data_IF_483038830729
#
_entry.id   IF_483038830729
#
_cell.length_a   1.000
_cell.length_b   1.000
_cell.length_c   1.000
_cell.angle_alpha   90.00
_cell.angle_beta   90.00
_cell.angle_gamma   90.00
#
_symmetry.space_group_name_H-M   'P 1'
#
loop_
_entity.id
_entity.type
_entity.pdbx_description
1 polymer ?
#
# COMPACT_ATOMS: atom_id res chain seq x y z
N UNK A 1 -12.51 29.90 1.22
CA UNK A 1 -12.05 29.16 1.51
C UNK A 1 -11.07 28.81 0.79
N UNK A 2 -9.98 27.81 1.45
CA UNK A 2 -9.26 27.39 1.24
C UNK A 2 -9.35 26.27 0.25
N UNK A 3 -8.53 25.29 -0.37
CA UNK A 3 -8.29 23.88 -1.00
C UNK A 3 -7.34 23.07 -1.08
N UNK A 4 -7.06 21.94 -0.42
CA UNK A 4 -6.03 20.94 -0.45
C UNK A 4 -6.66 20.31 -1.30
N UNK A 5 -5.86 19.48 -2.74
CA UNK A 5 -6.45 18.62 -3.36
C UNK A 5 -5.44 17.44 -2.83
N UNK A 6 -6.11 16.09 -2.97
CA UNK A 6 -4.96 14.53 -2.07
C UNK A 6 -5.23 13.96 -3.94
N UNK A 7 -4.02 13.56 -4.34
CA UNK A 7 -4.18 12.95 -5.33
C UNK A 7 -3.48 11.60 -4.91
N UNK A 8 -4.70 10.13 -5.04
CA UNK A 8 -5.09 9.17 -4.42
C UNK A 8 -5.05 8.71 -3.35
N UNK A 9 -6.06 8.15 -3.15
CA UNK A 9 -6.48 7.84 -1.72
C UNK A 9 -5.60 6.16 -0.83
N UNK A 10 -5.05 5.87 -1.65
CA UNK A 10 -3.98 5.05 -1.25
C UNK A 10 -3.54 5.23 0.19
N UNK A 11 -2.52 4.74 1.16
CA UNK A 11 -2.28 4.79 2.45
C UNK A 11 -1.78 6.20 2.79
N UNK A 12 -0.94 6.54 2.68
CA UNK A 12 -0.50 7.72 2.62
C UNK A 12 -1.95 9.12 2.40
N UNK A 13 -2.36 9.03 1.25
CA UNK A 13 -3.46 10.16 0.79
C UNK A 13 -4.79 10.12 1.72
N UNK A 14 -5.13 8.90 2.00
CA UNK A 14 -6.54 8.47 3.11
C UNK A 14 -6.13 8.75 4.19
N UNK A 15 -4.68 8.28 5.10
CA UNK A 15 -4.71 8.98 6.06
C UNK A 15 -4.23 10.26 6.18
N UNK A 16 -3.85 10.97 5.29
CA UNK A 16 -4.12 12.72 5.36
C UNK A 16 -5.25 13.10 5.55
N UNK A 17 -5.93 12.49 4.46
CA UNK A 17 -7.95 13.14 4.33
C UNK A 17 -8.47 12.98 5.82
N UNK A 18 -7.94 11.72 6.51
CA UNK A 18 -8.91 11.23 7.48
C UNK A 18 -8.07 12.36 8.76
N UNK A 19 -6.91 12.44 8.66
CA UNK A 19 -6.33 13.65 10.13
C UNK A 19 -6.83 14.82 9.92
N UNK A 20 -6.73 15.30 8.85
CA UNK A 20 -7.49 16.47 8.35
C UNK A 20 -8.90 16.53 8.64
N UNK A 21 -9.64 15.57 8.19
CA UNK A 21 -11.51 15.53 8.79
C UNK A 21 -11.21 15.28 10.78
N UNK A 22 -10.46 14.71 10.63
CA UNK A 22 -9.87 14.64 12.54
C UNK A 22 -9.46 15.95 13.25
N UNK A 23 -9.27 16.79 12.71
CA UNK A 23 -8.44 18.68 12.89
C UNK A 23 -9.22 19.49 13.10
N UNK A 24 -9.49 19.55 11.34
CA UNK A 24 -10.29 20.75 10.73
C UNK A 24 -12.14 20.63 11.25
N UNK A 25 -12.52 21.62 11.22
CA UNK A 25 -14.23 21.73 11.62
C UNK A 25 -14.65 22.65 10.22
N UNK A 26 -15.68 23.29 10.13
CA UNK A 26 -16.51 24.33 9.16
C UNK A 26 -15.64 25.36 9.37
N UNK A 27 -15.64 25.76 10.39
CA UNK A 27 -15.47 27.32 10.92
C UNK A 27 -13.63 27.48 9.99
N UNK A 28 -13.17 26.30 9.87
CA UNK A 28 -11.29 26.88 9.48
C UNK A 28 -11.87 26.87 7.75
N UNK A 29 -13.07 27.04 6.98
CA UNK A 29 -13.36 27.27 5.93
C UNK A 29 -12.49 26.34 4.83
N UNK A 30 -12.25 25.39 4.70
CA UNK A 30 -11.14 24.91 4.14
C UNK A 30 -11.53 23.38 3.89
N UNK A 31 -11.76 23.57 2.11
CA UNK A 31 -12.36 22.44 1.31
C UNK A 31 -10.51 20.62 1.28
N UNK A 32 -11.35 20.06 1.23
CA UNK A 32 -10.29 18.41 1.34
C UNK A 32 -10.97 17.65 0.15
N UNK A 33 -10.72 17.30 -0.90
CA UNK A 33 -10.73 16.69 -1.81
C UNK A 33 -9.52 15.55 -2.52
N UNK A 34 -9.91 14.55 -2.07
CA UNK A 34 -9.52 13.36 -2.31
C UNK A 34 -9.46 12.79 -3.66
N UNK A 35 -9.05 13.24 -4.90
CA UNK A 35 -8.89 12.52 -6.13
C UNK A 35 -8.28 10.93 -6.21
N UNK A 36 -9.23 9.67 -6.25
CA UNK A 36 -8.74 8.28 -6.42
C UNK A 36 -9.68 7.76 -7.27
N UNK A 37 -9.04 7.26 -8.27
CA UNK A 37 -9.26 6.41 -9.13
C UNK A 37 -10.03 4.92 -9.44
N UNK A 38 -9.76 4.41 -8.16
CA UNK A 38 -10.26 3.17 -7.52
C UNK A 38 -11.95 3.46 -6.71
N UNK A 39 -13.04 3.11 -7.00
CA UNK A 39 -13.86 2.96 -5.80
C UNK A 39 -13.95 2.17 -4.23
N UNK A 40 -12.83 1.79 -4.31
CA UNK A 40 -12.13 0.75 -3.07
C UNK A 40 -10.76 0.56 -2.82
N UNK A 41 -10.06 1.03 -1.77
CA UNK A 41 -8.67 0.72 -1.17
C UNK A 41 -8.10 -0.48 -1.59
N UNK A 42 -7.25 -1.08 -2.57
CA UNK A 42 -6.55 -2.16 -2.57
C UNK A 42 -5.53 -2.61 -1.80
N UNK A 43 -5.79 -3.46 -0.90
CA UNK A 43 -4.91 -3.78 0.13
C UNK A 43 -3.79 -4.51 -0.17
N UNK A 44 -3.20 -3.74 -1.16
CA UNK A 44 -1.73 -4.90 -1.85
C UNK A 44 -0.46 -5.73 -0.96
N UNK A 45 -0.72 -5.46 0.58
CA UNK A 45 0.19 -6.48 1.24
C UNK A 45 -0.28 -8.16 0.79
N UNK A 46 -1.88 -7.52 0.82
CA UNK A 46 -2.44 -9.49 1.18
C UNK A 46 -1.92 -9.87 -0.37
N UNK A 47 -1.52 -9.20 -1.04
CA UNK A 47 -1.93 -9.65 -2.77
C UNK A 47 -0.94 -10.97 -2.84
N UNK A 48 0.06 -11.44 -2.40
CA UNK A 48 1.00 -13.16 -2.20
C UNK A 48 0.28 -13.54 -1.21
N UNK A 49 -1.00 -13.71 -0.08
CA UNK A 49 -1.28 -14.35 0.15
C UNK A 49 -2.71 -14.75 -1.16
N UNK A 50 -3.30 -13.65 -1.80
CA UNK A 50 -4.69 -13.98 -2.44
C UNK A 50 -4.09 -14.65 -3.92
N UNK A 51 -3.18 -14.64 -4.40
CA UNK A 51 -2.25 -15.40 -5.50
C UNK A 51 -2.08 -17.03 -5.06
N UNK A 52 -2.45 -17.58 -3.72
CA UNK A 52 -2.22 -19.00 -3.55
C UNK A 52 -3.41 -19.04 -2.97
N UNK A 53 -4.25 -18.33 -1.93
CA UNK A 53 -5.48 -18.55 -1.55
C UNK A 53 -7.09 -17.70 -2.24
N UNK A 54 -7.52 -18.43 -2.72
CA UNK A 54 -8.81 -17.98 -3.13
C UNK A 54 -10.04 -17.14 -2.22
N UNK A 55 -9.68 -17.80 -0.75
CA UNK A 55 -11.01 -17.31 0.63
C UNK A 55 -10.27 -15.84 0.91
N UNK A 56 -9.25 -15.91 0.54
CA UNK A 56 -7.93 -14.25 0.96
C UNK A 56 -8.43 -13.24 0.01
N UNK A 57 -8.81 -13.62 -1.19
CA UNK A 57 -8.88 -12.65 -2.04
C UNK A 57 -9.76 -10.99 -1.38
N UNK A 58 -11.66 -11.55 -0.97
CA UNK A 58 -12.20 -10.96 -0.43
C UNK A 58 -11.12 -9.62 0.08
N UNK A 59 -10.78 -9.82 0.84
CA UNK A 59 -10.08 -9.01 2.06
C UNK A 59 -9.18 -8.15 1.25
N UNK A 60 -8.92 -8.24 -0.11
CA UNK A 60 -7.93 -7.09 -1.09
C UNK A 60 -8.77 -5.67 -1.11
N UNK A 61 -10.04 -5.87 -1.01
CA UNK A 61 -11.23 -4.53 -1.62
C UNK A 61 -11.94 -3.97 -0.28
N UNK A 62 -11.47 -2.83 0.20
CA UNK A 62 -12.01 -2.40 1.21
C UNK A 62 -12.90 -1.22 0.57
N UNK A 63 -13.89 -1.48 1.48
CA UNK A 63 -14.73 -0.12 0.76
C UNK A 63 -14.27 0.93 1.40
N UNK A 64 -14.30 2.10 0.82
CA UNK A 64 -14.11 3.55 1.12
C UNK A 64 -15.50 4.41 1.71
N UNK A 65 -16.89 3.64 1.99
CA UNK A 65 -18.09 4.49 2.71
C UNK A 65 -17.58 4.66 3.56
N UNK A 66 -16.97 4.44 4.86
CA UNK A 66 -17.00 5.49 5.88
C UNK A 66 -15.45 5.72 6.55
N UNK A 67 -14.75 5.75 5.21
CA UNK A 67 -13.31 6.47 5.48
C UNK A 67 -12.70 7.58 5.85
N UNK A 68 -13.77 8.56 5.46
CA UNK A 68 -14.16 9.78 6.13
C UNK A 68 -15.63 9.82 6.85
N UNK A 69 -14.61 10.41 8.42
CA UNK A 69 -15.40 10.69 9.47
C UNK A 69 -16.91 11.51 8.96
N UNK A 70 -18.26 11.36 9.01
CA UNK A 70 -19.30 11.63 8.47
C UNK A 70 -19.49 12.83 8.93
N UNK A 71 -18.85 13.33 10.19
CA UNK A 71 -18.91 14.85 10.84
C UNK A 71 -18.45 15.75 10.22
N UNK A 72 -17.61 15.20 8.91
CA UNK A 72 -16.69 16.12 8.54
C UNK A 72 -16.80 16.23 6.59
N UNK A 73 -17.64 15.52 6.50
CA UNK A 73 -18.33 15.55 5.02
C UNK A 73 -18.95 16.52 4.33
N UNK A 74 -19.28 17.50 5.01
CA UNK A 74 -19.47 18.87 4.84
C UNK A 74 -18.23 19.86 4.26
N UNK A 75 -17.12 19.05 4.13
CA UNK A 75 -15.91 19.88 3.64
C UNK A 75 -14.68 19.11 3.76
N UNK A 76 -14.90 17.25 3.90
CA UNK A 76 -14.01 16.32 3.38
C UNK A 76 -14.94 15.21 2.70
N UNK A 77 -14.02 15.05 1.23
CA UNK A 77 -14.56 14.01 0.06
C UNK A 77 -13.75 13.52 -0.11
N UNK A 78 -13.75 12.27 -0.92
CA UNK A 78 -13.53 11.79 -1.75
C UNK A 78 -14.16 11.36 -3.53
N UNK A 79 -14.00 11.48 -4.21
CA UNK A 79 -13.87 11.86 -5.52
C UNK A 79 -13.75 10.78 -6.25
N UNK A 80 -14.39 10.20 -6.87
CA UNK A 80 -14.07 8.97 -8.14
C UNK A 80 -13.60 9.59 -8.81
N UNK A 81 -12.19 9.80 -9.14
CA UNK A 81 -11.73 10.33 -10.30
C UNK A 81 -10.45 9.97 -10.40
N UNK A 82 -9.45 9.99 -11.78
CA UNK A 82 -8.18 10.24 -11.80
C UNK A 82 -8.02 11.21 -12.67
N UNK A 83 -6.48 11.93 -11.91
CA UNK A 83 -6.08 13.31 -12.23
C UNK A 83 -5.25 12.74 -13.52
N UNK A 84 -5.53 14.00 -14.54
CA UNK A 84 -4.75 13.54 -15.99
C UNK A 84 -3.90 14.68 -16.08
N UNK A 85 -3.35 15.88 -15.57
CA UNK A 85 -2.76 16.83 -15.31
C UNK A 85 -2.98 17.66 -14.61
N UNK A 86 -1.25 18.29 -13.90
CA UNK A 86 -1.41 19.65 -13.15
C UNK A 86 -0.95 20.88 -13.82
N UNK A 87 -1.16 22.07 -13.64
CA UNK A 87 -0.62 23.54 -14.29
C UNK A 87 -0.07 24.08 -12.61
N UNK A 88 0.58 24.07 -12.71
CA UNK A 88 1.60 25.02 -11.29
C UNK A 88 1.03 26.54 -11.42
N UNK A 89 1.67 26.68 -11.92
CA UNK A 89 1.09 28.42 -12.12
C UNK A 89 -0.24 29.03 -12.30
N UNK A 90 -0.50 27.99 -12.48
CA UNK A 90 -2.42 28.24 -12.43
C UNK A 90 -2.99 28.13 -11.05
N UNK A 91 -1.89 27.04 -10.22
CA UNK A 91 -2.62 26.19 -8.79
C UNK A 91 -4.01 25.45 -9.61
N UNK A 92 -3.75 24.67 -10.68
CA UNK A 92 -5.14 24.07 -11.18
C UNK A 92 -4.33 22.58 -11.35
N UNK A 93 -5.57 21.53 -11.03
CA UNK A 93 -5.50 20.47 -11.46
C UNK A 93 -6.39 19.71 -12.30
N UNK A 94 -6.25 18.88 -13.70
CA UNK A 94 -7.34 18.56 -14.62
C UNK A 94 -7.34 17.06 -14.05
N UNK A 95 -8.82 16.56 -14.22
CA UNK A 95 -9.28 15.36 -13.88
C UNK A 95 -10.21 15.25 -14.59
N UNK A 96 -10.67 13.52 -14.49
CA UNK A 96 -11.76 12.78 -15.28
C UNK A 96 -12.83 11.92 -14.09
N UNK A 97 -13.77 12.28 -13.90
CA UNK A 97 -14.56 11.33 -13.01
C UNK A 97 -14.92 10.32 -13.51
N UNK A 98 -15.24 8.89 -12.56
CA UNK A 98 -15.65 7.60 -12.95
C UNK A 98 -17.09 7.68 -12.57
N UNK A 99 -17.77 7.00 -13.03
CA UNK A 99 -19.53 6.43 -12.64
C UNK A 99 -19.09 5.31 -11.73
N UNK A 100 -20.47 5.46 -11.22
CA UNK A 100 -20.63 4.20 -10.03
C UNK A 100 -20.82 2.95 -11.05
N UNK A 101 -20.28 2.80 -12.36
CA UNK A 101 -20.35 1.61 -13.44
C UNK A 101 -19.06 1.40 -13.90
N UNK A 102 -17.74 2.19 -12.88
CA UNK A 102 -16.58 2.30 -13.27
C UNK A 102 -16.83 2.76 -14.67
N UNK A 103 -17.01 3.65 -15.54
CA UNK A 103 -16.86 4.00 -16.89
C UNK A 103 -16.34 5.51 -16.02
N UNK A 104 -14.90 5.47 -16.74
CA UNK A 104 -14.40 6.82 -16.60
C UNK A 104 -14.87 8.02 -17.66
N UNK A 105 -15.02 9.09 -17.17
CA UNK A 105 -15.82 10.10 -18.22
C UNK A 105 -14.73 10.29 -19.95
N UNK A 106 -15.26 11.05 -20.52
CA UNK A 106 -14.51 11.31 -21.94
C UNK A 106 -14.12 13.37 -21.35
N UNK A 107 -15.16 14.13 -20.70
CA UNK A 107 -15.42 15.08 -19.90
C UNK A 107 -13.99 15.48 -18.97
N UNK A 108 -13.04 16.37 -19.21
CA UNK A 108 -11.96 16.62 -18.09
C UNK A 108 -12.07 17.44 -17.29
N UNK A 109 -12.62 17.36 -16.17
CA UNK A 109 -12.68 18.87 -15.27
C UNK A 109 -11.36 19.24 -14.67
N UNK A 110 -12.09 20.79 -14.20
CA UNK A 110 -10.70 21.90 -13.46
C UNK A 110 -10.77 22.06 -12.27
N UNK A 111 -10.16 21.86 -11.32
CA UNK A 111 -9.72 22.36 -9.74
C UNK A 111 -8.78 23.01 -9.23
N UNK A 112 -8.98 24.36 -8.81
CA UNK A 112 -8.02 24.89 -8.22
C UNK A 112 -7.58 24.40 -6.44
N UNK A 113 -6.31 24.73 -6.63
CA UNK A 113 -5.78 24.21 -5.16
C UNK A 113 -5.02 25.25 -4.60
N UNK A 114 -5.24 25.59 -3.51
CA UNK A 114 -4.18 26.49 -2.54
C UNK A 114 -3.20 25.01 -2.26
N UNK A 115 -2.76 23.90 -1.66
CA UNK A 115 -2.19 22.92 -1.51
C UNK A 115 -2.48 21.70 -2.65
N UNK A 116 -1.18 21.29 -2.74
CA UNK A 116 -1.68 19.93 -3.57
C UNK A 116 -0.95 18.61 -3.01
N UNK A 117 -1.16 17.49 -2.48
CA UNK A 117 -0.79 16.47 -1.95
C UNK A 117 -0.51 15.21 -3.04
N UNK A 118 0.92 14.55 -3.76
CA UNK A 118 0.77 13.54 -4.32
C UNK A 118 0.52 12.28 -3.87
N UNK A 119 -0.24 11.63 -3.54
CA UNK A 119 -0.23 10.29 -3.04
C UNK A 119 -0.33 9.23 -4.34
N UNK A 120 0.27 9.52 -5.28
CA UNK A 120 -0.49 8.64 -6.36
C UNK A 120 0.60 7.19 -6.41
N UNK A 121 1.70 6.97 -5.00
CA UNK A 121 2.02 5.58 -5.22
C UNK A 121 2.96 5.43 -5.87
N UNK A 122 3.15 4.15 -6.50
CA UNK A 122 3.79 4.11 -7.59
C UNK A 122 2.98 2.24 -8.52
N UNK A 123 3.28 2.05 -9.40
CA UNK A 123 3.05 0.91 -10.51
C UNK A 123 3.62 -0.25 -10.25
N UNK A 124 3.29 -1.26 -9.86
CA UNK A 124 4.01 -2.49 -10.06
C UNK A 124 3.25 -3.70 -10.87
N UNK A 125 3.76 -4.92 -11.10
CA UNK A 125 3.15 -6.36 -11.66
C UNK A 125 1.86 -6.40 -11.41
N UNK A 126 0.72 -6.52 -12.26
CA UNK A 126 -0.49 -7.12 -11.76
C UNK A 126 -0.23 -8.80 -11.53
N UNK A 127 -1.06 -9.32 -10.69
CA UNK A 127 -2.08 -8.50 -9.85
C UNK A 127 -1.40 -7.95 -7.85
N UNK A 128 -0.34 -7.80 -8.27
CA UNK A 128 0.40 -7.20 -6.32
C UNK A 128 -0.08 -5.75 -6.53
N UNK A 129 -0.21 -5.28 -7.95
CA UNK A 129 -1.26 -4.04 -7.76
C UNK A 129 -2.20 -3.69 -8.81
N UNK A 130 -3.46 -2.74 -8.86
CA UNK A 130 -4.15 -3.08 -9.76
C UNK A 130 -3.38 -2.35 -11.07
N UNK A 131 -3.89 -2.78 -12.12
CA UNK A 131 -3.20 -2.25 -13.52
C UNK A 131 -4.03 -0.67 -13.48
N UNK A 132 -2.78 0.14 -14.31
CA UNK A 132 -3.01 1.72 -14.20
C UNK A 132 -3.80 2.32 -14.65
N UNK A 133 -4.31 1.32 -16.17
CA UNK A 133 -5.45 2.05 -16.64
C UNK A 133 -6.64 1.19 -16.32
N UNK A 134 -6.70 -0.10 -15.88
CA UNK A 134 -7.75 -0.74 -15.60
C UNK A 134 -7.44 -1.48 -14.42
N UNK A 135 -8.65 -0.03 -13.04
CA UNK A 135 -8.80 -0.06 -11.80
C UNK A 135 -9.82 -0.75 -11.08
N UNK A 136 -10.92 -1.46 -12.06
CA UNK A 136 -11.63 -2.07 -11.40
C UNK A 136 -11.46 -3.34 -10.65
N UNK A 137 -12.76 -3.47 -10.16
CA UNK A 137 -12.31 -4.92 -8.52
C UNK A 137 -12.04 -5.61 -9.57
N UNK A 138 -13.31 -6.00 -10.29
CA UNK A 138 -13.51 -7.38 -11.22
C UNK A 138 -12.30 -7.87 -12.37
N UNK A 139 -11.37 -6.91 -12.80
CA UNK A 139 -10.30 -7.26 -13.73
C UNK A 139 -9.35 -7.52 -12.58
N UNK A 140 -9.30 -7.00 -11.14
CA UNK A 140 -8.24 -7.53 -10.42
C UNK A 140 -8.29 -8.55 -9.73
N UNK A 141 -9.84 -8.85 -9.94
CA UNK A 141 -10.41 -10.41 -9.17
C UNK A 141 -9.96 -11.42 -9.87
N UNK A 142 -10.31 -11.58 -11.45
CA UNK A 142 -10.53 -12.09 -12.53
C UNK A 142 -8.65 -12.41 -12.79
N UNK A 143 -7.72 -11.35 -12.54
CA UNK A 143 -5.98 -11.34 -12.81
C UNK A 143 -5.80 -12.33 -11.10
N UNK A 144 -6.13 -12.23 -10.18
CA UNK A 144 -5.82 -13.06 -9.50
C UNK A 144 -6.05 -14.58 -9.02
N UNK A 145 -7.19 -14.57 -9.88
CA UNK A 145 -8.20 -16.28 -10.35
C UNK A 145 -7.10 -17.14 -11.27
N UNK A 146 -6.61 -15.76 -12.56
CA UNK A 146 -5.45 -16.55 -13.74
C UNK A 146 -4.03 -16.89 -13.03
N UNK A 147 -3.45 -15.87 -12.21
CA UNK A 147 -2.44 -16.03 -11.64
C UNK A 147 -1.88 -17.67 -10.84
N UNK A 148 -3.36 -17.50 -9.80
CA UNK A 148 -3.33 -18.89 -9.08
C UNK A 148 -3.82 -19.81 -9.91
N UNK A 149 -4.33 -19.71 -10.83
CA UNK A 149 -4.18 -21.19 -11.69
C UNK A 149 -3.10 -21.63 -12.37
N UNK A 150 -2.09 -20.30 -12.70
CA UNK A 150 -0.83 -20.35 -13.03
C UNK A 150 -0.07 -21.48 -12.03
N UNK A 151 0.06 -20.88 -11.46
CA UNK A 151 1.10 -21.81 -10.21
C UNK A 151 0.68 -22.78 -9.53
N UNK A 152 -0.91 -23.31 -9.70
CA UNK A 152 -1.80 -24.49 -9.08
C UNK A 152 -1.39 -25.12 -10.13
N UNK A 153 -1.21 -25.28 -11.57
CA UNK A 153 -0.88 -25.88 -12.53
C UNK A 153 0.95 -26.10 -12.76
N UNK A 154 1.38 -25.38 -12.48
CA UNK A 154 3.40 -25.36 -12.42
C UNK A 154 3.61 -26.10 -11.32
N UNK A 155 4.71 -26.94 -12.32
CA UNK A 155 5.65 -27.73 -11.24
C UNK A 155 6.77 -27.02 -11.20
N UNK A 156 7.02 -26.17 -11.30
CA UNK A 156 8.28 -25.05 -11.78
C UNK A 156 7.81 -23.79 -11.59
N UNK A 157 8.39 -22.89 -10.92
CA UNK A 157 8.12 -21.30 -10.85
C UNK A 157 9.11 -20.62 -11.15
N UNK A 158 9.33 -19.92 -11.35
CA UNK A 158 10.14 -18.72 -11.40
C UNK A 158 10.07 -17.32 -10.57
N UNK A 159 10.31 -16.54 -9.83
CA UNK A 159 9.85 -15.43 -9.57
C UNK A 159 11.17 -14.39 -9.90
N UNK A 160 10.89 -13.01 -10.38
CA UNK A 160 12.01 -12.56 -10.84
C UNK A 160 11.92 -11.31 -9.90
N UNK A 161 13.09 -11.28 -9.03
CA UNK A 161 12.76 -9.50 -8.13
C UNK A 161 12.73 -10.57 -6.76
N UNK A 162 14.00 -10.94 -6.04
CA UNK A 162 13.88 -11.65 -4.57
C UNK A 162 13.03 -10.04 -3.48
N UNK A 163 12.67 -9.23 -4.20
CA UNK A 163 12.19 -7.98 -3.14
C UNK A 163 11.19 -8.75 -2.00
N UNK A 164 10.60 -7.80 -1.29
CA UNK A 164 9.52 -7.82 -0.51
C UNK A 164 8.10 -8.55 -0.99
N UNK A 165 7.73 -8.40 -1.87
CA UNK A 165 6.78 -9.23 -3.11
C UNK A 165 7.23 -10.65 -3.10
N UNK A 166 8.54 -10.45 -3.63
CA UNK A 166 9.00 -12.01 -3.99
C UNK A 166 9.37 -12.92 -3.08
N UNK A 167 9.72 -12.35 -1.97
CA UNK A 167 9.72 -13.75 -0.74
C UNK A 167 8.58 -13.75 -0.35
N UNK A 168 7.34 -12.95 -0.84
CA UNK A 168 5.98 -13.41 0.54
C UNK A 168 5.28 -13.90 -0.69
N UNK A 169 5.44 -13.91 -2.35
CA UNK A 169 5.15 -14.74 -3.09
C UNK A 169 5.87 -16.18 -2.50
N UNK A 170 7.13 -16.14 -2.74
CA UNK A 170 7.81 -17.96 -2.69
C UNK A 170 7.58 -18.40 -1.31
N UNK A 171 7.53 -17.80 -0.17
CA UNK A 171 6.64 -17.90 0.98
C UNK A 171 5.57 -18.46 1.09
N UNK A 172 4.42 -18.09 0.12
CA UNK A 172 3.29 -18.38 0.54
C UNK A 172 3.12 -19.03 -0.46
N UNK A 173 3.81 -19.85 -1.62
CA UNK A 173 3.61 -20.85 -2.72
C UNK A 173 4.32 -21.99 -1.84
N UNK A 174 5.93 -22.16 -1.27
CA UNK A 174 6.12 -23.26 -0.68
C UNK A 174 5.53 -23.42 0.53
N UNK A 175 4.67 -22.66 1.45
CA UNK A 175 3.61 -22.95 2.52
C UNK A 175 2.67 -24.11 1.70
N UNK A 176 1.91 -23.41 0.56
CA UNK A 176 0.71 -24.15 0.69
C UNK A 176 0.65 -25.30 -0.43
N UNK A 177 1.88 -24.99 -1.03
CA UNK A 177 2.69 -26.21 -1.94
C UNK A 177 3.78 -26.59 -1.98
N UNK A 178 4.35 -27.55 -1.07
CA UNK A 178 5.40 -27.84 -0.40
C UNK A 178 6.43 -28.64 -1.49
N UNK A 179 5.98 -29.19 -2.32
CA UNK A 179 6.24 -30.12 -3.30
C UNK A 179 6.73 -29.39 -4.50
N UNK A 180 5.98 -28.12 -4.84
CA UNK A 180 6.84 -27.27 -5.61
C UNK A 180 8.13 -26.43 -6.11
N UNK A 181 8.59 -27.06 -6.99
CA UNK A 181 10.10 -26.04 -7.14
C UNK A 181 9.65 -24.06 -7.82
N UNK A 182 10.13 -23.88 -6.48
CA UNK A 182 9.96 -22.38 -6.63
C UNK A 182 11.23 -21.79 -6.49
N UNK A 183 11.56 -20.87 -7.82
CA UNK A 183 13.44 -20.38 -8.06
C UNK A 183 13.22 -18.73 -7.75
N UNK A 184 14.11 -18.02 -7.12
CA UNK A 184 13.51 -16.85 -7.25
C UNK A 184 15.43 -16.58 -8.29
N UNK A 185 14.70 -15.38 -8.88
CA UNK A 185 15.94 -14.93 -9.87
C UNK A 185 16.60 -13.30 -9.25
N UNK A 186 17.37 -13.14 -9.32
CA UNK A 186 17.68 -11.82 -8.37
C UNK A 186 19.09 -11.28 -8.90
N UNK A 187 19.45 -9.45 -8.97
CA UNK A 187 20.43 -9.06 -9.97
C UNK A 187 20.89 -8.90 -8.66
N UNK A 188 21.07 -8.52 -7.61
CA UNK A 188 21.77 -8.32 -5.95
C UNK A 188 21.97 -9.59 -6.07
N UNK A 189 23.28 -9.39 -4.45
CA UNK A 189 23.10 -10.57 -3.86
C UNK A 189 22.88 -11.01 -2.86
N UNK A 190 21.79 -10.29 -2.24
CA UNK A 190 21.74 -11.04 -0.55
C UNK A 190 19.78 -10.62 -0.92
N UNK A 191 18.92 -11.71 -0.06
CA UNK A 191 17.86 -10.94 0.18
C UNK A 191 17.58 -9.90 0.68
N UNK A 192 16.46 -8.95 0.30
CA UNK A 192 16.41 -7.67 1.56
C UNK A 192 17.59 -6.39 0.81
N UNK A 193 18.27 -7.33 0.55
CA UNK A 193 19.07 -6.06 -0.03
C UNK A 193 19.72 -4.35 0.62
N UNK A 194 18.49 -4.14 -0.16
CA UNK A 194 18.26 -2.54 0.23
C UNK A 194 17.53 -1.79 1.83
N UNK A 195 18.45 -2.79 2.67
CA UNK A 195 17.77 -2.35 3.56
C UNK A 195 18.95 -2.36 4.79
N UNK A 196 19.06 -1.70 5.85
CA UNK A 196 20.30 -2.17 6.58
C UNK A 196 19.66 -3.40 7.65
N UNK A 197 20.01 -4.15 7.28
CA UNK A 197 19.36 -5.46 8.63
C UNK A 197 20.29 -6.29 8.68
N UNK A 198 20.46 -6.61 10.16
CA UNK A 198 21.42 -7.45 10.64
C UNK A 198 21.62 -8.87 10.53
N UNK A 199 23.17 -9.73 10.25
CA UNK A 199 23.12 -11.12 10.18
C UNK A 199 22.25 -11.80 10.90
N UNK A 200 21.98 -11.90 11.77
CA UNK A 200 20.65 -12.30 12.59
C UNK A 200 19.37 -12.32 12.05
N UNK A 201 18.72 -11.34 11.44
CA UNK A 201 17.96 -11.37 10.42
C UNK A 201 18.24 -12.44 9.11
N UNK A 202 19.20 -12.00 8.47
CA UNK A 202 19.65 -12.85 7.32
C UNK A 202 20.12 -14.42 7.88
N UNK A 203 20.72 -14.80 8.99
CA UNK A 203 20.60 -16.03 9.05
C UNK A 203 19.39 -16.94 9.47
N UNK A 204 18.67 -16.15 10.38
CA UNK A 204 16.84 -16.45 10.15
C UNK A 204 15.70 -16.84 9.12
N UNK A 205 16.21 -15.27 7.99
CA UNK A 205 15.77 -15.58 6.81
C UNK A 205 16.32 -16.72 5.78
N UNK A 206 17.56 -16.87 5.63
CA UNK A 206 18.31 -18.42 5.40
C UNK A 206 17.33 -19.32 5.68
N UNK A 207 17.40 -19.64 7.07
CA UNK A 207 16.29 -20.80 7.76
C UNK A 207 15.04 -21.11 7.04
N UNK A 208 14.29 -19.80 6.85
CA UNK A 208 13.34 -19.78 7.14
C UNK A 208 12.89 -20.18 5.03
N UNK A 209 13.68 -19.75 4.43
CA UNK A 209 13.40 -19.67 3.02
C UNK A 209 14.77 -20.51 2.51
N UNK A 210 15.36 -21.57 3.19
CA UNK A 210 16.49 -22.48 2.54
C UNK A 210 15.88 -23.26 1.73
N UNK A 211 15.17 -22.97 0.37
CA UNK A 211 14.96 -23.53 -0.69
C UNK A 211 14.95 -22.58 -1.98
N UNK A 212 15.63 -20.74 -1.74
CA UNK A 212 15.43 -20.01 -2.33
C UNK A 212 16.96 -18.64 -2.27
N UNK A 213 17.37 -18.48 -3.76
CA UNK A 213 18.07 -16.95 -3.40
C UNK A 213 17.60 -15.56 -4.06
N UNK A 214 17.71 -14.69 -3.96
CA UNK A 214 18.09 -13.55 -3.03
C UNK A 214 18.11 -11.59 -3.46
N UNK A 215 17.23 -10.77 -3.32
CA UNK A 215 17.07 -9.51 -3.08
C UNK A 215 16.09 -8.25 -2.95
N UNK A 216 15.42 -7.45 -1.90
CA UNK A 216 14.38 -6.16 -1.41
C UNK A 216 15.34 -4.97 -1.49
N UNK A 217 15.05 -3.75 -1.55
CA UNK A 217 13.64 -2.94 -1.02
C UNK A 217 13.19 -1.74 -1.07
N UNK A 218 12.83 -1.21 -0.70
CA UNK A 218 12.09 0.61 -0.48
C UNK A 218 10.49 0.65 0.22
N UNK A 219 10.76 1.32 1.39
CA UNK A 219 9.09 1.64 2.05
C UNK A 219 9.25 2.59 2.90
N UNK A 220 9.95 3.16 3.74
CA UNK A 220 9.95 3.94 5.07
C UNK A 220 9.64 5.38 5.09
N UNK A 221 9.70 6.35 3.74
CA UNK A 221 9.70 7.53 3.28
C UNK A 221 8.15 7.99 3.14
N UNK A 222 7.59 7.57 3.38
CA UNK A 222 6.27 7.67 3.08
C UNK A 222 5.44 8.30 4.61
N UNK A 223 5.76 7.97 5.59
CA UNK A 223 5.34 8.19 6.70
C UNK A 223 5.72 9.57 7.06
N UNK A 224 6.94 10.39 6.82
CA UNK A 224 6.83 11.44 7.21
C UNK A 224 6.35 12.69 6.62
N UNK A 225 6.21 12.31 5.65
CA UNK A 225 5.26 13.82 4.28
C UNK A 225 4.22 13.91 5.11
N UNK A 226 3.51 12.49 5.99
CA UNK A 226 2.25 13.53 6.22
C UNK A 226 2.39 14.35 7.14
N UNK A 227 3.08 14.33 8.39
CA UNK A 227 3.82 14.94 9.34
C UNK A 227 3.83 16.64 9.56
N UNK A 228 4.49 17.04 8.10
CA UNK A 228 4.73 17.90 7.91
C UNK A 228 3.85 18.61 7.36
N UNK A 229 2.67 17.94 6.44
CA UNK A 229 1.58 18.54 5.94
C UNK A 229 1.06 18.89 6.89
N UNK A 230 0.79 18.11 8.02
CA UNK A 230 -0.14 18.98 9.23
C UNK A 230 0.27 19.96 9.80
N UNK A 231 1.62 19.89 9.67
CA UNK A 231 1.96 21.32 10.58
C UNK A 231 2.08 22.36 9.60
N UNK A 232 1.96 22.79 8.49
CA UNK A 232 2.05 23.42 7.42
C UNK A 232 0.73 24.15 7.52
N UNK A 233 -0.37 22.92 7.50
CA UNK A 233 -1.65 23.56 7.48
C UNK A 233 -2.52 24.13 8.36
N UNK A 234 -1.34 23.87 9.94
CA UNK A 234 -1.84 24.40 11.26
C UNK A 234 -1.03 25.53 11.35
N UNK A 235 -0.34 26.26 10.37
CA UNK A 235 0.36 27.19 10.71
C UNK A 235 1.59 27.28 11.75
N UNK A 236 2.23 26.04 11.64
CA UNK A 236 3.13 25.55 12.67
C UNK A 236 4.53 25.59 12.00
N UNK A 237 4.19 25.79 10.97
CA UNK A 237 5.86 26.18 10.38
C UNK A 237 5.36 26.60 8.79
N UNK A 238 6.38 27.28 8.27
CA UNK A 238 6.13 27.93 7.14
C UNK A 238 6.24 27.21 5.54
N UNK A 239 7.16 26.30 6.01
CA UNK A 239 7.55 25.39 4.37
C UNK A 239 7.66 23.72 5.17
N UNK A 240 8.69 23.36 4.26
CA UNK A 240 8.71 21.83 4.64
C UNK A 240 10.00 21.67 5.23
N UNK A 241 10.59 22.17 5.97
CA UNK A 241 12.04 22.81 6.13
C UNK A 241 13.05 21.73 6.85
N UNK A 242 11.90 20.06 7.40
CA UNK A 242 12.60 19.85 8.14
C UNK A 242 13.17 18.06 7.19
N UNK A 243 14.29 18.27 7.21
CA UNK A 243 14.91 16.95 6.07
C UNK A 243 14.37 15.85 6.96
N UNK A 244 14.38 14.55 6.20
CA UNK A 244 13.33 12.99 6.97
C UNK A 244 14.58 12.56 7.44
N UNK A 245 15.00 12.39 8.63
CA UNK A 245 15.53 11.76 9.92
C UNK A 245 16.27 10.35 9.07
N UNK A 246 17.62 10.16 8.79
CA UNK A 246 18.09 9.17 8.17
C UNK A 246 17.63 8.00 8.86
N UNK A 247 17.17 7.16 8.17
CA UNK A 247 16.94 5.62 9.00
C UNK A 247 18.42 4.86 9.38
N UNK A 248 18.56 4.96 10.83
CA UNK A 248 19.12 3.85 11.24
C UNK A 248 19.15 2.61 11.42
N UNK A 249 18.26 2.22 11.35
CA UNK A 249 17.88 0.82 11.66
C UNK A 249 16.16 0.31 11.10
N UNK A 250 16.06 0.14 9.84
CA UNK A 250 14.86 -0.24 9.51
C UNK A 250 13.57 -1.40 9.82
N UNK A 251 12.78 -1.39 9.76
CA UNK A 251 11.60 -2.34 9.91
C UNK A 251 10.64 -2.94 9.30
N UNK A 252 11.32 -4.62 9.35
CA UNK A 252 11.11 -5.72 8.21
C UNK A 252 9.82 -6.54 9.03
N UNK A 253 9.08 -7.19 8.62
CA UNK A 253 7.95 -8.11 8.82
C UNK A 253 7.97 -8.69 7.25
N UNK A 254 8.51 -10.18 7.30
CA UNK A 254 8.57 -10.60 6.16
C UNK A 254 7.56 -12.06 6.42
N UNK A 255 6.31 -12.35 5.99
CA UNK A 255 5.62 -13.44 6.41
C UNK A 255 6.30 -14.93 5.03
N UNK A 256 6.81 -15.95 5.85
CA UNK A 256 6.86 -17.02 5.21
C UNK A 256 5.75 -18.54 5.53
N UNK A 257 4.57 -18.22 4.75
CA UNK A 257 3.77 -18.96 5.28
C UNK A 257 2.63 -18.65 6.15
N UNK A 258 2.78 -18.80 7.16
CA UNK A 258 2.13 -18.68 8.46
C UNK A 258 3.21 -18.12 9.67
N UNK A 259 4.01 -18.40 9.49
CA UNK A 259 5.61 -17.88 10.37
C UNK A 259 6.07 -16.77 9.68
N UNK A 260 7.59 -16.56 9.82
CA UNK A 260 8.28 -15.98 9.06
C UNK A 260 9.15 -15.56 10.36
N UNK A 261 10.35 -14.34 9.18
CA UNK A 261 11.37 -13.42 10.25
C UNK A 261 11.11 -12.04 10.10
N UNK A 262 11.25 -11.26 11.20
CA UNK A 262 10.38 -9.75 11.32
C UNK A 262 12.27 -9.12 12.05
N UNK A 263 12.49 -8.03 11.82
CA UNK A 263 13.14 -6.99 12.27
C UNK A 263 12.84 -6.39 12.82
N UNK A 264 12.45 -5.79 14.00
CA UNK A 264 11.90 -4.13 14.57
C UNK A 264 12.79 -3.33 14.86
N UNK A 265 12.45 -2.52 14.96
CA UNK A 265 12.93 -0.99 14.64
C UNK A 265 13.33 -0.59 15.98
N UNK A 266 13.57 -0.96 16.97
CA UNK A 266 13.71 -1.21 18.26
C UNK A 266 15.35 -1.40 18.65
N UNK A 267 15.82 -1.06 19.61
CA UNK A 267 17.19 -1.05 20.20
C UNK A 267 18.16 -1.73 18.86
N UNK A 268 18.19 -0.39 18.15
CA UNK A 268 19.28 -1.16 16.98
C UNK A 268 18.98 -2.42 16.12
N UNK A 269 17.91 -3.25 16.30
CA UNK A 269 17.15 -4.22 15.10
C UNK A 269 17.13 -5.36 15.96
N UNK A 270 16.05 -5.68 16.68
CA UNK A 270 16.00 -6.53 17.49
C UNK A 270 15.35 -7.62 16.30
N UNK A 271 15.77 -8.90 16.51
CA UNK A 271 15.05 -9.38 15.07
C UNK A 271 14.35 -11.02 15.92
N UNK A 272 13.04 -11.22 15.65
CA UNK A 272 12.42 -12.19 16.62
C UNK A 272 11.76 -12.98 15.28
N UNK A 273 10.82 -14.00 15.39
CA UNK A 273 10.77 -15.35 14.85
C UNK A 273 9.15 -15.62 14.47
N UNK A 274 8.64 -16.45 14.31
CA UNK A 274 7.35 -16.82 13.62
C UNK A 274 6.11 -16.43 14.36
N UNK A 275 6.00 -16.47 15.85
CA UNK A 275 5.11 -15.36 16.39
C UNK A 275 4.96 -14.53 16.57
N UNK A 276 5.62 -13.44 17.05
CA UNK A 276 5.70 -12.11 16.54
C UNK A 276 5.67 -11.78 15.06
N UNK A 277 6.04 -12.48 14.16
CA UNK A 277 5.73 -12.15 12.37
C UNK A 277 4.41 -12.61 11.87
N UNK A 278 3.90 -13.28 12.83
CA UNK A 278 2.33 -13.90 13.04
C UNK A 278 1.31 -12.65 13.56
N UNK A 279 1.58 -12.63 14.65
CA UNK A 279 0.90 -11.68 15.49
C UNK A 279 0.77 -10.09 14.51
N UNK A 280 2.00 -9.87 14.13
CA UNK A 280 2.34 -8.48 13.17
C UNK A 280 1.19 -8.72 12.01
N UNK A 281 1.79 -9.51 11.35
CA UNK A 281 1.40 -9.68 9.91
C UNK A 281 0.90 -11.03 9.01
N UNK A 282 1.54 -12.07 9.25
CA UNK A 282 1.71 -13.63 8.85
C UNK A 282 -0.01 -14.65 9.32
N UNK A 283 -0.63 -13.56 10.29
CA UNK A 283 -1.86 -13.80 10.41
C UNK A 283 -3.00 -13.34 9.41
N UNK A 284 -2.84 -12.33 8.85
CA UNK A 284 -3.92 -11.88 8.41
C UNK A 284 -3.62 -10.91 6.52
N UNK A 285 -2.28 -10.92 7.04
CA UNK A 285 -1.63 -9.78 5.97
C UNK A 285 -1.74 -8.59 6.42
N UNK A 286 -1.87 -8.06 7.83
CA UNK A 286 -2.69 -6.90 7.87
C UNK A 286 -4.29 -6.47 7.56
N UNK A 287 -5.08 -7.43 7.18
CA UNK A 287 -6.27 -6.61 6.51
C UNK A 287 -7.35 -6.71 7.49
N UNK A 288 -7.38 -6.96 8.62
CA UNK A 288 -8.11 -6.35 9.98
C UNK A 288 -7.80 -4.89 10.12
N UNK A 289 -6.22 -4.30 10.37
CA UNK A 289 -5.95 -3.42 10.92
C UNK A 289 -6.38 -1.99 9.31
N UNK A 290 -6.30 -3.17 8.30
CA UNK A 290 -6.64 -1.76 7.15
C UNK A 290 -7.80 -1.50 7.20
N UNK A 291 -8.86 -2.84 6.85
CA UNK A 291 -10.42 -2.77 7.66
C UNK A 291 -10.54 -1.52 8.15
N UNK A 292 -10.08 -1.83 9.58
CA UNK A 292 -10.40 -1.12 10.74
C UNK A 292 -10.20 0.41 10.61
N UNK A 293 -9.17 0.44 10.06
CA UNK A 293 -8.77 1.64 9.57
C UNK A 293 -9.09 3.10 8.46
N UNK A 294 -10.27 2.02 7.94
CA UNK A 294 -11.19 2.20 7.09
C UNK A 294 -12.81 2.27 7.62
N UNK A 295 -13.11 2.54 9.00
CA UNK A 295 -14.32 1.86 9.65
C UNK A 295 -15.21 0.60 8.85
N UNK A 296 -14.46 -0.18 8.36
CA UNK A 296 -15.18 -1.28 7.90
C UNK A 296 -14.56 -2.98 8.47
N UNK A 297 -15.68 -4.03 8.65
CA UNK A 297 -15.52 -5.10 9.06
C UNK A 297 -15.12 -5.90 7.92
N UNK A 298 -13.58 -6.66 8.27
CA UNK A 298 -13.55 -7.88 7.01
C UNK A 298 -14.37 -8.40 6.63
N UNK A 299 -14.09 -9.09 5.56
CA UNK A 299 -15.45 -10.35 5.01
C UNK A 299 -15.44 -11.60 5.63
N UNK A 300 -16.32 -12.40 6.19
CA UNK A 300 -16.28 -13.76 6.69
C UNK A 300 -16.03 -14.70 5.77
#
# INVERSE_FOLDING_TARGET
MMRIVIVGGGQAGINCAQNLAKTLTEADNTEVVVLEKSGHFYHTLGAARACVDPDYAKNMFVPYDNAIPKTSSGFVRIEHAVATGISPDKKEISFQTISANDKKSTNTEKLNFDYLVLATGSTYTVPIKQDPKDYRRTTTEAKLQEVRSEIEKAGKILIVGGEAVGCEMAGQIKAKYREKNVTILEAHSELISRNKLSDNFYSKLHAALDAMKMAFWAADQGKFLAAQLAAVVQKKQDGFDKPYPKVITEGVILPVGTGGVSQLPIWGGVVVGDWVTWMIKAKDFMAGRTWGSLDATPPK
#
